data_IF_297177468670
#
_entry.id   IF_297177468670
#
_cell.length_a   1.000
_cell.length_b   1.000
_cell.length_c   1.000
_cell.angle_alpha   90.00
_cell.angle_beta   90.00
_cell.angle_gamma   90.00
#
_symmetry.space_group_name_H-M   'P 1'
#
loop_
_entity.id
_entity.type
_entity.pdbx_description
1 polymer ?
#
# COMPACT_ATOMS: atom_id res chain seq x y z
N UNK A 1 2.29 1.68 -6.45
CA UNK A 1 1.35 2.52 -7.69
C UNK A 1 1.76 3.53 -7.75
N UNK A 2 2.05 4.38 -9.03
CA UNK A 2 2.36 5.77 -9.01
C UNK A 2 0.48 6.51 -9.22
N UNK A 3 0.35 7.05 -8.06
CA UNK A 3 -0.68 7.65 -8.46
C UNK A 3 -1.37 8.98 -8.65
N UNK A 4 -1.70 9.85 -8.53
CA UNK A 4 -2.09 11.11 -9.43
C UNK A 4 -2.26 11.09 -7.71
N UNK A 5 -1.55 12.55 -7.80
CA UNK A 5 -1.61 13.28 -6.31
C UNK A 5 -2.65 14.44 -6.24
N UNK A 6 -3.49 14.04 -5.35
CA UNK A 6 -4.31 15.02 -4.89
C UNK A 6 -4.26 16.45 -4.55
N UNK A 7 -4.97 17.38 -4.55
CA UNK A 7 -4.33 19.00 -4.56
C UNK A 7 -4.45 19.17 -3.45
N UNK A 8 -3.70 19.67 -2.46
CA UNK A 8 -3.54 19.63 -1.26
C UNK A 8 -3.85 18.74 -0.09
N UNK A 9 -3.34 17.37 -0.70
CA UNK A 9 -2.98 16.52 -0.30
C UNK A 9 -1.87 16.23 0.78
N UNK A 10 -1.56 15.50 1.92
CA UNK A 10 -0.58 15.29 2.80
C UNK A 10 0.88 14.80 1.34
N UNK A 11 0.37 13.85 0.95
CA UNK A 11 1.52 13.52 -0.45
C UNK A 11 1.94 14.63 -1.12
N UNK A 12 0.80 15.01 -1.56
CA UNK A 12 1.31 16.52 -2.91
C UNK A 12 2.07 17.21 -1.58
N UNK A 13 1.72 17.33 -0.86
CA UNK A 13 2.76 18.54 -0.04
C UNK A 13 4.14 18.22 0.20
N UNK A 14 3.93 16.99 0.38
CA UNK A 14 5.33 16.11 0.98
C UNK A 14 6.39 16.03 -0.46
N UNK A 15 5.42 15.97 -1.63
CA UNK A 15 6.29 15.73 -2.74
C UNK A 15 7.04 16.81 -3.30
N UNK A 16 6.51 18.13 -3.40
CA UNK A 16 6.24 19.26 -3.17
C UNK A 16 7.31 20.13 -2.39
N UNK A 17 8.05 19.36 -1.56
CA UNK A 17 9.26 19.46 -0.49
C UNK A 17 10.37 18.43 -1.11
N UNK A 18 10.21 17.43 -1.68
CA UNK A 18 10.84 16.45 -1.83
C UNK A 18 11.38 15.75 -0.68
N UNK A 19 10.13 15.16 -0.02
CA UNK A 19 10.36 14.42 1.12
C UNK A 19 9.55 13.18 0.67
N UNK A 20 10.61 11.79 0.45
CA UNK A 20 10.18 10.45 -0.09
C UNK A 20 9.18 9.95 0.94
N UNK A 21 8.08 9.48 0.25
CA UNK A 21 6.86 9.05 1.23
C UNK A 21 6.20 7.79 0.87
N UNK A 22 5.99 7.11 0.97
CA UNK A 22 5.00 5.77 1.05
C UNK A 22 3.85 5.73 1.57
N UNK A 23 2.72 4.99 1.00
CA UNK A 23 1.98 5.14 1.91
C UNK A 23 1.42 3.42 1.91
N UNK A 24 1.25 2.82 3.12
CA UNK A 24 0.54 1.66 3.29
C UNK A 24 -0.90 1.28 3.63
N UNK A 25 -1.65 0.35 2.58
CA UNK A 25 -2.67 0.35 2.80
C UNK A 25 -3.01 -1.08 3.05
N UNK A 26 -3.80 -1.56 4.28
CA UNK A 26 -3.85 -3.42 4.74
C UNK A 26 -5.14 -3.07 5.57
N UNK A 27 -5.58 -4.32 5.81
CA UNK A 27 -6.67 -4.88 6.60
C UNK A 27 -8.23 -4.29 6.33
N UNK A 28 -8.49 -4.22 6.80
CA UNK A 28 -10.31 -4.08 6.97
C UNK A 28 -10.49 -2.67 7.69
N UNK A 29 -11.67 -1.89 7.40
CA UNK A 29 -12.16 -0.80 8.46
C UNK A 29 -13.04 -1.68 9.53
N UNK A 30 -12.80 -0.71 10.33
CA UNK A 30 -13.35 -1.45 11.69
C UNK A 30 -12.55 -2.55 12.82
N UNK A 31 -11.57 -2.92 11.82
CA UNK A 31 -10.79 -4.08 12.24
C UNK A 31 -9.47 -3.90 12.56
N UNK A 32 -8.49 -4.37 13.58
CA UNK A 32 -6.93 -4.60 13.44
C UNK A 32 -6.55 -6.40 13.26
N UNK A 33 -6.51 -6.38 12.37
CA UNK A 33 -6.05 -7.69 11.91
C UNK A 33 -4.23 -7.73 11.97
N UNK A 34 -4.06 -8.90 12.88
CA UNK A 34 -2.56 -9.30 13.03
C UNK A 34 -1.23 -9.10 12.04
N UNK A 35 -2.26 -10.12 10.91
CA UNK A 35 -1.38 -9.67 9.37
C UNK A 35 -0.94 -8.76 8.92
N UNK A 36 -1.66 -7.54 8.97
CA UNK A 36 -1.72 -6.51 8.43
C UNK A 36 -0.71 -5.26 8.99
N UNK A 37 -1.06 -5.72 10.48
CA UNK A 37 -0.30 -5.52 11.46
C UNK A 37 1.59 -5.66 11.38
N UNK A 38 1.62 -7.07 11.16
CA UNK A 38 3.04 -7.67 10.57
C UNK A 38 3.49 -7.03 9.82
N UNK A 39 2.64 -6.84 8.60
CA UNK A 39 3.25 -6.67 7.11
C UNK A 39 3.99 -5.07 7.35
N UNK A 40 3.08 -3.76 8.25
CA UNK A 40 2.97 -3.04 8.31
C UNK A 40 4.46 -2.66 8.76
N UNK A 41 4.62 -3.55 10.08
CA UNK A 41 5.61 -3.36 10.96
C UNK A 41 7.01 -3.96 10.36
N UNK A 42 6.59 -4.86 9.13
CA UNK A 42 8.45 -5.29 8.92
C UNK A 42 8.49 -4.06 7.38
N UNK A 43 7.36 -3.68 6.90
CA UNK A 43 7.69 -2.03 5.75
C UNK A 43 8.50 -1.63 6.62
N UNK A 44 7.85 -0.78 7.90
CA UNK A 44 8.17 0.14 8.39
C UNK A 44 9.59 -0.34 9.16
N UNK A 45 10.12 -1.18 9.25
CA UNK A 45 11.59 -2.06 9.97
C UNK A 45 12.37 -1.87 8.88
N UNK A 46 12.06 -2.08 7.70
CA UNK A 46 12.83 -2.41 6.20
C UNK A 46 13.46 -0.92 5.84
N UNK A 47 12.12 0.05 5.72
CA UNK A 47 12.73 1.46 5.42
C UNK A 47 13.69 1.76 6.76
N UNK A 48 13.72 1.82 7.67
CA UNK A 48 14.33 1.92 9.03
C UNK A 48 15.69 1.48 8.89
N UNK A 49 15.60 0.00 8.33
CA UNK A 49 17.55 -0.58 8.03
C UNK A 49 17.83 0.38 6.85
N UNK A 50 16.96 0.32 5.66
CA UNK A 50 17.76 1.27 4.45
C UNK A 50 18.09 2.63 4.96
N UNK A 51 17.70 3.18 5.95
CA UNK A 51 18.00 4.06 6.38
C UNK A 51 18.85 4.83 7.18
N UNK A 52 19.50 3.46 7.31
CA UNK A 52 20.89 3.67 8.54
C UNK A 52 20.05 3.61 9.77
N UNK A 53 18.80 4.14 10.62
CA UNK A 53 18.46 4.36 11.42
C UNK A 53 18.70 3.55 12.67
N UNK A 54 18.35 2.51 11.85
CA UNK A 54 18.66 0.82 12.98
C UNK A 54 19.64 -0.10 12.02
N UNK A 55 20.30 -0.91 13.06
CA UNK A 55 20.90 -1.61 12.50
C UNK A 55 19.79 -3.28 12.20
N UNK A 56 19.99 -3.75 10.94
CA UNK A 56 19.83 -4.96 10.77
C UNK A 56 19.86 -5.04 9.73
N UNK A 57 19.18 -6.60 8.91
CA UNK A 57 19.01 -7.32 7.51
C UNK A 57 17.53 -6.64 6.67
N UNK A 58 17.64 -6.30 5.43
CA UNK A 58 16.09 -5.92 4.64
C UNK A 58 15.89 -7.57 4.49
N UNK A 59 14.48 -7.03 4.92
CA UNK A 59 13.94 -8.52 4.16
C UNK A 59 13.35 -8.34 3.11
N UNK A 60 13.85 -9.24 2.07
CA UNK A 60 13.91 -9.18 1.22
C UNK A 60 12.46 -9.74 0.70
N UNK A 61 11.17 -9.23 0.16
CA UNK A 61 9.87 -9.93 -0.39
C UNK A 61 9.63 -9.47 -2.00
N UNK A 62 8.96 -10.76 -2.06
CA UNK A 62 8.64 -10.81 -3.48
C UNK A 62 7.51 -9.89 -3.40
N UNK A 63 7.75 -8.59 -4.83
CA UNK A 63 6.72 -7.82 -4.71
C UNK A 63 6.52 -7.25 -5.97
N UNK A 64 5.23 -7.32 -6.39
CA UNK A 64 4.80 -6.78 -7.71
C UNK A 64 4.34 -5.25 -8.07
N UNK A 65 5.25 -4.50 -8.73
CA UNK A 65 5.30 -3.38 -9.31
C UNK A 65 4.00 -2.85 -10.69
N UNK A 66 2.82 -2.17 -10.24
CA UNK A 66 1.94 -1.48 -10.96
C UNK A 66 2.09 -0.26 -11.79
N UNK A 67 2.52 -0.01 -12.55
CA UNK A 67 2.51 1.52 -13.11
C UNK A 67 1.18 1.88 -14.00
N UNK A 68 0.24 0.98 -14.37
CA UNK A 68 -1.13 1.43 -14.84
C UNK A 68 -1.75 0.95 -14.16
N UNK A 69 -3.34 1.57 -13.90
CA UNK A 69 -4.32 1.63 -13.34
C UNK A 69 -5.47 2.04 -14.27
N UNK A 70 -6.52 1.58 -13.91
CA UNK A 70 -8.13 1.91 -14.81
C UNK A 70 -8.80 1.64 -13.53
N UNK A 71 -9.71 2.70 -13.47
CA UNK A 71 -11.03 2.17 -12.85
C UNK A 71 -12.36 1.58 -13.51
N UNK A 72 -13.06 0.38 -13.03
CA UNK A 72 -13.65 -0.37 -13.22
C UNK A 72 -15.09 0.47 -12.47
N UNK A 73 -15.71 0.23 -13.47
CA UNK A 73 -17.21 1.29 -12.85
C UNK A 73 -18.27 0.45 -13.12
N UNK A 74 -19.09 0.40 -12.06
CA UNK A 74 -20.30 -0.31 -12.29
C UNK A 74 -21.50 1.01 -13.05
N UNK A 75 -22.47 -0.44 -13.87
CA UNK A 75 -22.90 0.08 -14.96
C UNK A 75 -23.94 0.52 -14.32
N UNK A 76 -24.49 -0.12 -12.94
CA UNK A 76 -26.07 0.00 -12.58
C UNK A 76 -25.70 0.22 -11.01
N UNK A 77 -26.70 0.42 -10.15
CA UNK A 77 -26.83 0.29 -8.89
C UNK A 77 -26.90 -1.19 -8.39
N UNK A 78 -26.02 -1.62 -7.21
CA UNK A 78 -26.11 -2.94 -6.97
C UNK A 78 -25.32 -2.72 -5.59
N UNK A 79 -25.23 -4.39 -5.28
CA UNK A 79 -24.53 -4.83 -3.90
C UNK A 79 -23.26 -5.49 -4.80
N UNK A 80 -21.91 -5.54 -4.47
CA UNK A 80 -20.93 -6.04 -4.82
C UNK A 80 -20.69 -7.32 -4.33
N UNK A 81 -20.87 -8.21 -4.69
CA UNK A 81 -20.69 -10.20 -3.95
C UNK A 81 -19.34 -10.14 -4.58
N UNK A 82 -18.77 -10.95 -4.13
CA UNK A 82 -17.00 -11.17 -4.57
C UNK A 82 -17.56 -12.81 -3.96
N UNK A 83 -17.28 -13.40 -5.55
CA UNK A 83 -16.81 -14.91 -5.44
C UNK A 83 -16.10 -15.58 -4.89
N UNK A 84 -14.98 -15.13 -5.06
CA UNK A 84 -13.39 -15.39 -4.56
C UNK A 84 -12.63 -14.24 -3.42
N UNK A 85 -12.07 -14.81 -2.37
CA UNK A 85 -11.48 -13.98 -1.29
C UNK A 85 -10.23 -13.59 -2.03
N UNK A 86 -9.73 -13.82 -2.59
CA UNK A 86 -8.74 -12.49 -3.43
C UNK A 86 -8.53 -13.04 -4.59
N UNK A 87 -8.14 -11.50 -4.77
CA UNK A 87 -8.34 -11.06 -6.14
C UNK A 87 -7.00 -10.96 -7.10
N UNK A 88 -5.58 -11.28 -5.92
CA UNK A 88 -4.45 -11.45 -6.68
C UNK A 88 -3.77 -12.81 -6.97
N UNK A 89 -3.12 -13.20 -7.81
CA UNK A 89 -3.01 -14.88 -8.44
C UNK A 89 -1.97 -15.59 -7.19
N UNK A 90 -2.81 -16.45 -6.63
CA UNK A 90 -2.31 -16.99 -5.70
C UNK A 90 -0.80 -17.64 -6.80
N UNK A 91 0.35 -17.27 -6.01
CA UNK A 91 1.51 -17.87 -6.27
C UNK A 91 1.62 -19.54 -6.99
#
# INVERSE_FOLDING_TARGET
LKSDLIPKSLRKTAFGKEIPMVVFEGGESLRVDDYSVNEGLRAINNVLVQRGMIKGEVDNVESYSFLKKTWVRATRSGVVILEKKSILPTP
#
